data_IF_631029556557
#
_entry.id   IF_631029556557
#
_cell.length_a   1.000
_cell.length_b   1.000
_cell.length_c   1.000
_cell.angle_alpha   90.00
_cell.angle_beta   90.00
_cell.angle_gamma   90.00
#
_symmetry.space_group_name_H-M   'P 1'
#
loop_
_entity.id
_entity.type
_entity.pdbx_description
1 polymer ?
#
# COMPACT_ATOMS: atom_id res chain seq x y z
N UNK A 1 45.83 -6.20 -22.75
CA UNK A 1 44.86 -6.39 -21.51
C UNK A 1 43.97 -5.55 -21.07
N UNK A 2 42.75 -5.57 -22.20
CA UNK A 2 41.64 -4.91 -21.82
C UNK A 2 40.76 -4.97 -20.87
N UNK A 3 40.60 -3.49 -20.50
CA UNK A 3 40.37 -3.70 -18.86
C UNK A 3 38.63 -3.79 -18.99
N UNK A 4 38.07 -5.04 -18.18
CA UNK A 4 36.64 -5.21 -18.45
C UNK A 4 35.82 -4.78 -16.94
N UNK A 5 35.83 -3.50 -17.08
CA UNK A 5 34.87 -2.79 -16.22
C UNK A 5 33.28 -2.59 -17.25
N UNK A 6 33.03 -3.62 -17.42
CA UNK A 6 31.30 -3.76 -17.60
C UNK A 6 30.79 -2.66 -16.35
N UNK A 7 30.21 -1.91 -16.74
CA UNK A 7 29.94 -1.12 -15.83
C UNK A 7 28.84 -1.92 -15.91
N UNK A 8 28.04 -1.96 -14.56
CA UNK A 8 26.74 -2.40 -14.89
C UNK A 8 25.71 -1.38 -14.54
N UNK A 9 24.98 -1.11 -15.63
CA UNK A 9 23.84 -0.31 -15.69
C UNK A 9 22.41 -0.24 -14.24
N UNK A 10 22.78 1.05 -13.90
CA UNK A 10 21.98 0.70 -12.84
C UNK A 10 20.28 0.99 -13.39
N UNK A 11 19.76 -0.21 -13.17
CA UNK A 11 18.75 -0.38 -13.15
C UNK A 11 17.59 0.85 -12.77
N UNK A 12 16.97 1.99 -14.02
CA UNK A 12 16.41 3.03 -13.06
C UNK A 12 14.91 2.96 -12.81
N UNK A 13 15.14 2.50 -11.38
CA UNK A 13 13.35 2.08 -10.41
C UNK A 13 13.00 2.98 -10.97
N UNK A 14 11.87 2.47 -12.42
CA UNK A 14 10.89 3.46 -12.68
C UNK A 14 9.78 3.57 -11.41
N UNK A 15 9.38 4.66 -11.69
CA UNK A 15 8.80 4.61 -9.78
C UNK A 15 7.01 4.17 -10.42
N UNK A 16 6.95 2.88 -9.79
CA UNK A 16 5.40 2.75 -9.93
C UNK A 16 4.16 3.35 -9.56
N UNK A 17 3.02 3.79 -10.17
CA UNK A 17 2.48 4.52 -10.53
C UNK A 17 1.15 3.80 -9.23
N UNK A 18 0.48 4.64 -9.08
CA UNK A 18 -0.55 4.22 -8.10
C UNK A 18 -1.81 2.89 -8.80
N UNK A 19 -1.76 3.77 -10.71
CA UNK A 19 -2.49 3.16 -11.30
C UNK A 19 -1.91 1.55 -11.41
N UNK A 20 -0.62 1.05 -11.94
CA UNK A 20 0.01 -0.07 -11.71
C UNK A 20 0.22 -0.46 -10.46
N UNK A 21 0.14 -0.35 -9.71
CA UNK A 21 -0.21 -1.12 -8.38
C UNK A 21 -1.32 -1.56 -7.62
N UNK A 22 -2.37 -0.70 -8.37
CA UNK A 22 -3.96 -1.14 -8.44
C UNK A 22 -4.41 -2.13 -9.22
N UNK A 23 -3.87 -2.14 -10.57
CA UNK A 23 -4.31 -3.25 -11.54
C UNK A 23 -3.42 -4.82 -10.92
N UNK A 24 -2.04 -4.63 -10.49
CA UNK A 24 -1.08 -6.13 -9.53
C UNK A 24 -2.51 -6.26 -8.86
N UNK A 25 -2.76 -5.56 -7.78
CA UNK A 25 -3.33 -5.90 -6.47
C UNK A 25 -4.58 -6.61 -7.29
N UNK A 26 -5.44 -5.84 -8.41
CA UNK A 26 -6.41 -6.27 -8.76
C UNK A 26 -6.40 -7.83 -9.52
N UNK A 27 -5.29 -8.11 -10.14
CA UNK A 27 -4.91 -9.57 -10.75
C UNK A 27 -4.58 -10.37 -9.46
N UNK A 28 -3.97 -9.98 -8.83
CA UNK A 28 -3.27 -10.75 -7.45
C UNK A 28 -4.93 -11.44 -6.70
N UNK A 29 -5.77 -10.29 -6.66
CA UNK A 29 -7.19 -10.80 -5.94
C UNK A 29 -7.82 -11.86 -6.74
N UNK A 30 -7.68 -11.26 -8.48
CA UNK A 30 -8.90 -12.14 -8.49
C UNK A 30 -7.91 -13.84 -8.46
N UNK A 31 -6.43 -14.19 -9.00
CA UNK A 31 -5.92 -15.37 -9.14
C UNK A 31 -6.22 -16.16 -7.66
N UNK A 32 -5.96 -15.23 -6.59
CA UNK A 32 -5.99 -15.79 -5.19
C UNK A 32 -7.94 -16.51 -5.21
N UNK A 33 -8.64 -15.72 -5.66
CA UNK A 33 -10.07 -15.92 -5.88
C UNK A 33 -10.76 -17.35 -6.55
N UNK A 34 -9.93 -17.04 -7.70
CA UNK A 34 -10.85 -17.46 -9.00
C UNK A 34 -9.64 -18.68 -9.61
N UNK A 35 -8.26 -18.56 -9.19
CA UNK A 35 -7.45 -19.49 -10.13
C UNK A 35 -6.67 -18.78 -11.06
N UNK A 36 -6.99 -17.57 -11.53
CA UNK A 36 -7.12 -17.10 -12.75
C UNK A 36 -7.47 -15.64 -13.06
N UNK A 37 -6.70 -14.93 -13.95
CA UNK A 37 -7.20 -13.89 -14.23
C UNK A 37 -7.24 -13.45 -15.67
N UNK A 38 -8.56 -13.27 -16.00
CA UNK A 38 -8.81 -12.99 -17.00
C UNK A 38 -9.27 -11.02 -17.76
N UNK A 39 -8.72 -10.90 -18.92
CA UNK A 39 -9.10 -9.21 -18.60
C UNK A 39 -10.29 -9.00 -19.21
N UNK A 40 -11.52 -9.69 -19.19
CA UNK A 40 -13.28 -9.56 -19.02
C UNK A 40 -13.09 -9.22 -17.33
N UNK A 41 -12.50 -10.74 -16.39
CA UNK A 41 -12.75 -10.03 -15.01
C UNK A 41 -12.02 -9.21 -14.21
N UNK A 42 -10.97 -8.63 -15.12
CA UNK A 42 -10.24 -7.39 -14.80
C UNK A 42 -10.68 -6.27 -14.97
N UNK A 43 -11.37 -5.91 -16.15
CA UNK A 43 -12.10 -5.00 -16.45
C UNK A 43 -13.44 -5.19 -15.77
N UNK A 44 -13.86 -5.86 -15.50
CA UNK A 44 -15.19 -5.88 -14.39
C UNK A 44 -14.96 -5.53 -12.90
N UNK A 45 -14.00 -5.61 -12.75
CA UNK A 45 -13.12 -5.88 -10.94
C UNK A 45 -12.82 -4.02 -11.13
N UNK A 46 -12.26 -3.74 -12.32
CA UNK A 46 -11.60 -2.29 -11.95
C UNK A 46 -13.09 -1.10 -12.68
N UNK A 47 -14.23 -1.90 -13.26
CA UNK A 47 -15.39 -0.43 -13.85
C UNK A 47 -15.17 -0.22 -15.08
N UNK A 48 -14.21 -0.95 -15.75
CA UNK A 48 -13.47 0.07 -17.10
C UNK A 48 -13.63 -0.75 -18.19
N UNK A 49 -13.45 -0.47 -19.49
CA UNK A 49 -13.84 -1.34 -20.49
C UNK A 49 -12.86 -2.13 -20.60
N UNK A 50 -12.76 -2.88 -21.26
CA UNK A 50 -12.09 -4.29 -22.09
C UNK A 50 -10.90 -3.90 -22.83
N UNK A 51 -11.19 -2.63 -23.53
CA UNK A 51 -9.65 -2.00 -24.14
C UNK A 51 -9.04 -1.36 -22.97
N UNK A 52 -9.39 -0.81 -22.08
CA UNK A 52 -8.74 0.21 -20.99
C UNK A 52 -7.80 -1.27 -19.94
N UNK A 53 -8.57 -2.01 -19.95
CA UNK A 53 -8.14 -3.03 -19.25
C UNK A 53 -6.53 -3.86 -19.93
N UNK A 54 -7.09 -3.89 -21.53
CA UNK A 54 -6.46 -4.63 -22.14
C UNK A 54 -5.22 -3.92 -22.25
N UNK A 55 -5.02 -2.44 -22.57
CA UNK A 55 -4.32 -1.43 -22.53
C UNK A 55 -3.15 -1.55 -21.12
N UNK A 56 -3.73 -1.40 -19.96
CA UNK A 56 -3.43 -1.80 -19.17
C UNK A 56 -2.51 -3.13 -19.03
N UNK A 57 -2.73 -4.11 -18.95
CA UNK A 57 -1.95 -5.27 -19.10
C UNK A 57 -1.37 -5.11 -20.13
N UNK A 58 -0.93 -4.79 -20.86
CA UNK A 58 0.07 -4.21 -22.00
C UNK A 58 1.48 -3.76 -21.48
N UNK A 59 0.62 -2.52 -20.55
CA UNK A 59 1.84 -1.77 -20.08
C UNK A 59 2.24 -2.29 -18.44
N UNK A 60 1.53 -3.30 -18.02
CA UNK A 60 2.00 -4.54 -17.09
C UNK A 60 3.05 -5.79 -17.42
N UNK A 61 3.13 -5.85 -19.00
CA UNK A 61 3.92 -6.63 -19.48
C UNK A 61 5.02 -6.13 -20.10
N UNK A 62 4.73 -4.70 -20.57
CA UNK A 62 6.24 -4.07 -20.49
C UNK A 62 6.92 -3.90 -19.80
N UNK A 63 6.50 -3.71 -17.92
CA UNK A 63 7.20 -3.67 -17.15
C UNK A 63 7.60 -4.89 -16.67
N UNK A 64 7.12 -6.02 -16.73
CA UNK A 64 7.88 -7.12 -16.76
C UNK A 64 7.01 -7.47 -15.67
N UNK A 65 5.91 -7.14 -15.17
CA UNK A 65 4.96 -7.39 -13.68
C UNK A 65 4.39 -8.85 -14.19
N UNK A 66 3.55 -8.63 -15.32
CA UNK A 66 2.74 -9.91 -15.68
C UNK A 66 2.92 -10.04 -17.21
N UNK A 67 2.76 -11.72 -17.26
CA UNK A 67 2.70 -12.67 -18.54
C UNK A 67 1.62 -12.36 -18.68
N UNK A 68 1.76 -12.66 -20.02
CA UNK A 68 -0.43 -12.73 -20.88
C UNK A 68 0.45 -12.65 -22.17
N UNK A 69 -0.43 -14.12 -22.78
CA UNK A 69 -0.60 -14.77 -23.77
C UNK A 69 -1.60 -14.33 -24.98
N UNK A 70 -1.75 -14.71 -25.88
CA UNK A 70 -2.55 -14.31 -26.74
C UNK A 70 -4.08 -15.34 -26.46
N UNK A 71 -5.12 -14.88 -25.88
CA UNK A 71 -6.13 -15.73 -25.03
C UNK A 71 -5.62 -16.44 -24.55
N UNK A 72 -4.86 -15.81 -23.69
CA UNK A 72 -4.43 -16.69 -22.13
C UNK A 72 -4.89 -15.87 -20.91
N UNK A 73 -5.04 -16.00 -19.61
CA UNK A 73 -4.66 -15.76 -18.43
C UNK A 73 -3.74 -14.37 -18.06
N UNK A 74 -3.61 -13.64 -17.24
CA UNK A 74 -2.76 -12.67 -16.68
C UNK A 74 -2.13 -13.33 -15.94
N UNK A 75 -0.65 -13.47 -15.62
CA UNK A 75 -0.24 -14.39 -14.72
C UNK A 75 1.40 -13.14 -14.05
N UNK A 76 1.20 -13.48 -12.82
CA UNK A 76 1.80 -12.33 -12.20
C UNK A 76 3.38 -12.74 -12.05
N UNK A 77 4.53 -12.60 -13.04
CA UNK A 77 5.62 -12.97 -12.99
C UNK A 77 6.24 -12.78 -11.27
N UNK A 78 7.51 -13.41 -11.15
CA UNK A 78 7.70 -13.08 -9.66
C UNK A 78 8.27 -11.80 -9.32
N UNK A 79 8.29 -10.98 -10.16
CA UNK A 79 8.59 -9.18 -9.43
C UNK A 79 6.78 -9.17 -9.27
N UNK A 80 6.36 -9.14 -10.06
CA UNK A 80 4.63 -8.57 -10.25
C UNK A 80 4.19 -8.85 -8.62
N UNK A 81 4.55 -10.78 -8.48
CA UNK A 81 3.73 -11.09 -7.45
C UNK A 81 4.63 -10.61 -5.98
N UNK A 82 5.67 -10.40 -5.78
CA UNK A 82 6.97 -9.95 -4.64
C UNK A 82 6.11 -7.83 -4.11
N UNK A 83 5.51 -7.70 -5.50
CA UNK A 83 4.92 -6.35 -5.36
C UNK A 83 2.90 -6.30 -4.59
N UNK A 84 2.48 -7.61 -4.86
CA UNK A 84 1.53 -7.87 -4.97
C UNK A 84 1.28 -7.95 -3.43
N UNK A 85 1.90 -8.81 -2.99
CA UNK A 85 2.31 -9.52 -1.67
C UNK A 85 2.52 -8.02 -0.31
N UNK A 86 3.34 -7.41 -1.16
CA UNK A 86 4.10 -6.11 -0.11
C UNK A 86 2.57 -5.26 -0.10
N UNK A 87 2.03 -5.07 -1.06
CA UNK A 87 0.64 -3.82 -1.13
C UNK A 87 -0.44 -4.43 -0.86
N UNK A 88 -1.15 -5.98 -0.51
CA UNK A 88 -1.63 -6.76 0.14
C UNK A 88 -1.25 -6.60 1.32
N UNK A 89 -0.02 -6.96 2.02
CA UNK A 89 0.25 -6.90 3.35
C UNK A 89 0.20 -5.40 4.04
N UNK A 90 0.34 -4.26 3.19
CA UNK A 90 0.17 -3.16 3.59
C UNK A 90 -0.99 -2.52 3.49
N UNK A 91 -2.13 -2.92 2.92
CA UNK A 91 -3.55 -2.83 3.06
C UNK A 91 -4.14 -3.43 4.20
N UNK A 92 -3.40 -4.70 4.58
CA UNK A 92 -3.73 -5.61 5.79
C UNK A 92 -3.31 -4.59 7.23
N UNK A 93 -2.18 -4.31 6.81
CA UNK A 93 -1.78 -3.37 8.63
C UNK A 93 -2.17 -2.06 8.41
N UNK A 94 -2.61 -1.10 7.58
CA UNK A 94 -3.70 0.12 7.69
C UNK A 94 -5.17 -0.72 7.86
N UNK A 95 -6.01 -1.30 7.23
CA UNK A 95 -7.13 -1.85 8.00
C UNK A 95 -7.32 -2.21 9.08
N UNK A 96 -6.03 -3.15 9.53
CA UNK A 96 -6.26 -2.92 11.01
C UNK A 96 -5.67 -2.14 12.45
N UNK A 97 -5.02 -1.29 11.30
CA UNK A 97 -4.82 0.17 12.47
C UNK A 97 -6.02 0.29 12.56
N UNK A 98 -7.24 0.71 11.75
CA UNK A 98 -8.23 1.41 11.44
C UNK A 98 -9.20 0.78 12.16
N UNK A 99 -8.94 -0.86 12.13
CA UNK A 99 -9.95 -1.37 13.03
C UNK A 99 -9.45 -1.45 14.53
N UNK A 100 -8.42 -1.68 14.85
CA UNK A 100 -7.87 -2.35 16.22
C UNK A 100 -7.79 -0.87 17.29
N UNK A 101 -7.21 0.28 16.44
CA UNK A 101 -7.04 1.51 17.37
C UNK A 101 -7.75 2.61 17.25
N UNK A 102 -8.49 2.69 15.76
CA UNK A 102 -9.56 3.63 15.47
C UNK A 102 -10.68 3.26 15.86
N UNK A 103 -10.67 2.11 15.50
CA UNK A 103 -12.67 1.60 16.44
C UNK A 103 -13.17 1.36 15.29
N UNK A 104 -13.07 1.43 13.95
CA UNK A 104 -14.20 1.70 12.35
C UNK A 104 -14.54 0.25 11.93
N UNK A 105 -15.30 -0.06 11.53
CA UNK A 105 -16.08 -1.37 10.79
C UNK A 105 -15.18 -1.95 10.02
N UNK A 106 -14.61 -2.73 9.62
CA UNK A 106 -13.99 -3.95 8.61
C UNK A 106 -14.03 -3.31 7.13
N UNK A 107 -15.46 -2.81 7.02
CA UNK A 107 -15.55 -2.63 5.60
C UNK A 107 -15.09 -0.88 5.64
N UNK A 108 -15.04 -0.29 6.48
CA UNK A 108 -14.79 1.05 6.12
C UNK A 108 -13.51 1.35 6.35
N UNK A 109 -12.43 0.55 7.06
CA UNK A 109 -11.41 0.39 7.07
C UNK A 109 -10.45 -0.24 5.95
N UNK A 110 -11.80 -1.21 5.15
CA UNK A 110 -11.00 -1.56 4.24
C UNK A 110 -11.17 -0.50 2.80
N UNK A 111 -11.68 0.25 2.95
CA UNK A 111 -11.94 1.17 1.80
C UNK A 111 -11.15 2.29 2.00
N UNK A 112 -10.99 2.61 3.45
CA UNK A 112 -9.42 3.56 3.59
C UNK A 112 -8.00 2.99 3.16
N UNK A 113 -8.01 1.63 3.97
CA UNK A 113 -6.69 1.13 3.52
C UNK A 113 -6.28 0.94 2.09
N UNK A 114 -7.27 0.69 0.70
CA UNK A 114 -7.19 0.46 -0.27
C UNK A 114 -6.85 1.64 -1.11
N UNK A 115 -7.55 3.13 -0.66
CA UNK A 115 -6.79 4.38 -0.66
C UNK A 115 -5.50 4.61 -0.55
N UNK A 116 -5.43 4.72 0.66
CA UNK A 116 -3.57 4.63 1.20
C UNK A 116 -2.58 3.72 0.96
N UNK A 117 -2.88 2.39 0.60
CA UNK A 117 -1.81 2.55 0.58
C UNK A 117 -0.65 2.41 -0.68
N UNK A 118 -0.95 3.18 -1.90
CA UNK A 118 -0.70 3.21 -2.95
C UNK A 118 0.42 4.43 -2.98
N UNK A 119 -0.15 5.52 -2.06
CA UNK A 119 0.35 6.69 -2.15
C UNK A 119 1.51 6.71 -0.97
N UNK A 120 1.53 5.58 -0.10
CA UNK A 120 2.70 5.69 0.89
C UNK A 120 4.28 5.36 0.14
N UNK A 121 5.29 6.21 0.19
CA UNK A 121 6.10 5.83 -0.08
C UNK A 121 6.80 4.12 1.01
N UNK A 122 8.33 3.90 0.53
CA UNK A 122 8.62 2.81 1.45
C UNK A 122 8.99 3.34 2.93
N UNK A 123 9.05 4.92 3.35
CA UNK A 123 9.55 4.98 4.92
C UNK A 123 8.45 5.16 5.63
N UNK A 124 7.51 6.15 4.75
CA UNK A 124 5.98 5.86 5.51
C UNK A 124 5.77 4.70 6.19
N UNK A 125 5.37 3.70 4.96
CA UNK A 125 4.85 2.14 5.12
C UNK A 125 6.01 1.42 6.33
N UNK A 126 7.27 1.52 6.95
CA UNK A 126 8.07 1.08 7.39
C UNK A 126 7.82 2.22 8.49
N UNK A 127 7.41 3.35 8.55
CA UNK A 127 6.93 3.91 9.98
C UNK A 127 5.91 2.87 10.43
N UNK A 128 4.86 3.11 9.89
CA UNK A 128 3.34 2.68 10.32
C UNK A 128 3.61 1.17 10.31
N UNK A 129 4.30 0.21 10.21
CA UNK A 129 4.55 -1.06 10.63
C UNK A 129 5.50 -1.05 11.81
N UNK A 130 6.04 -0.08 12.12
CA UNK A 130 6.83 0.44 13.48
C UNK A 130 5.58 0.44 14.48
N UNK A 131 4.88 1.39 13.93
CA UNK A 131 3.83 2.32 14.77
C UNK A 131 2.89 1.34 15.29
N UNK A 132 2.22 0.46 14.41
CA UNK A 132 1.54 -0.81 14.30
C UNK A 132 2.06 -2.16 15.11
N UNK A 133 3.03 -2.37 15.22
CA UNK A 133 3.65 -3.58 16.51
C UNK A 133 3.51 -2.97 17.51
N UNK A 134 3.92 -1.74 18.42
CA UNK A 134 3.54 -1.31 19.23
C UNK A 134 2.09 -1.22 19.51
N UNK A 135 1.02 -1.19 18.67
CA UNK A 135 -0.48 -1.49 18.90
C UNK A 135 -1.27 -2.42 19.21
N UNK A 136 -0.31 -3.38 18.33
CA UNK A 136 -0.91 -4.50 18.83
C UNK A 136 -0.82 -5.81 19.86
N UNK A 137 0.09 -5.09 20.29
CA UNK A 137 0.69 -6.27 21.88
C UNK A 137 0.40 -4.72 22.66
N UNK A 138 -0.75 -4.01 23.29
CA UNK A 138 -0.62 -3.02 23.99
C UNK A 138 -0.64 -3.45 25.55
N UNK A 139 0.30 -3.42 25.93
CA UNK A 139 0.85 -3.50 27.83
C UNK A 139 0.84 -2.01 28.22
N UNK A 140 1.18 -1.77 29.29
CA UNK A 140 1.50 -1.14 30.33
C UNK A 140 2.78 -0.47 29.68
N UNK A 141 3.73 -1.30 29.60
CA UNK A 141 5.09 -1.31 28.92
C UNK A 141 5.32 -0.72 27.91
N UNK A 142 4.07 -1.03 26.87
CA UNK A 142 4.01 -0.31 25.46
C UNK A 142 3.68 0.75 25.36
N UNK A 143 2.91 1.56 26.14
CA UNK A 143 2.26 2.49 26.20
C UNK A 143 3.65 3.61 26.25
N UNK A 144 4.26 3.64 27.42
CA UNK A 144 5.49 3.73 27.58
C UNK A 144 6.24 3.76 26.45
N UNK A 145 6.40 2.89 25.74
CA UNK A 145 7.33 2.74 24.12
C UNK A 145 6.57 3.86 23.56
N UNK A 146 5.31 3.65 23.37
CA UNK A 146 4.40 4.69 22.13
C UNK A 146 4.50 6.11 22.72
N UNK A 147 4.79 6.53 24.03
CA UNK A 147 5.39 7.54 24.46
C UNK A 147 6.96 8.36 24.06
N UNK A 148 7.45 7.48 24.37
CA UNK A 148 8.83 7.76 23.88
C UNK A 148 9.32 8.05 22.34
N UNK A 149 8.43 6.77 21.28
CA UNK A 149 8.44 7.03 19.65
C UNK A 149 7.89 8.51 19.40
N UNK A 150 6.52 8.80 19.80
CA UNK A 150 5.82 9.91 19.58
C UNK A 150 6.72 11.15 20.21
N UNK A 151 7.35 11.42 20.89
CA UNK A 151 8.24 12.43 21.32
C UNK A 151 9.87 12.25 20.78
N UNK A 152 10.04 11.12 19.93
CA UNK A 152 11.28 11.32 19.19
C UNK A 152 11.05 11.57 17.70
N UNK A 153 9.91 11.28 17.34
CA UNK A 153 9.23 11.44 15.81
C UNK A 153 8.94 12.87 15.58
N UNK A 154 8.67 13.92 17.07
CA UNK A 154 8.35 15.13 16.84
C UNK A 154 9.30 16.06 17.06
N UNK A 155 10.87 15.21 17.77
CA UNK A 155 11.78 16.22 17.75
C UNK A 155 12.92 16.35 16.71
N UNK A 156 12.08 15.48 15.61
CA UNK A 156 13.05 15.42 14.55
C UNK A 156 11.74 15.77 13.09
N UNK A 157 10.84 16.71 13.83
CA UNK A 157 10.02 16.94 13.00
C UNK A 157 9.04 18.41 13.01
N UNK A 158 9.36 19.66 12.39
CA UNK A 158 8.86 20.78 12.47
C UNK A 158 7.28 20.39 12.48
N UNK A 159 6.08 20.51 12.91
CA UNK A 159 4.93 20.34 13.19
C UNK A 159 4.53 21.79 12.98
N UNK A 160 3.40 21.75 11.84
CA UNK A 160 2.92 23.39 11.51
C UNK A 160 1.94 23.64 13.12
N UNK A 161 1.84 25.09 13.39
CA UNK A 161 1.24 25.64 14.63
C UNK A 161 -0.34 25.58 14.54
N UNK A 162 -0.82 24.87 13.45
CA UNK A 162 -1.80 24.24 13.35
C UNK A 162 -2.27 23.50 14.40
N UNK A 163 -1.21 22.47 13.91
CA UNK A 163 -1.11 20.90 14.96
C UNK A 163 -0.95 21.25 16.24
N UNK A 164 -0.91 22.46 17.05
CA UNK A 164 -1.02 23.19 18.35
C UNK A 164 -2.01 23.05 18.38
N UNK A 165 -2.75 24.11 17.64
CA UNK A 165 -4.29 24.39 17.83
C UNK A 165 -5.05 23.47 18.11
N UNK A 166 -5.66 22.09 17.29
CA UNK A 166 -6.02 21.34 17.06
C UNK A 166 -6.47 20.57 18.38
N UNK A 167 -5.44 21.11 18.98
CA UNK A 167 -5.25 20.19 21.13
C UNK A 167 -6.38 21.04 21.79
N UNK A 168 -6.31 22.51 21.33
CA UNK A 168 -7.04 23.09 21.93
C UNK A 168 -8.96 22.90 21.24
N UNK A 169 -8.88 22.59 20.42
CA UNK A 169 -10.56 22.41 19.64
C UNK A 169 -10.93 20.75 20.35
N UNK A 170 -10.06 19.75 20.17
CA UNK A 170 -10.58 18.79 20.35
C UNK A 170 -11.49 18.34 22.09
N UNK A 171 -11.29 19.38 23.10
CA UNK A 171 -11.61 19.33 24.04
C UNK A 171 -13.22 20.13 24.12
N UNK A 172 -13.13 20.89 23.01
CA UNK A 172 -14.83 21.60 22.38
C UNK A 172 -15.94 20.92 21.54
N UNK A 173 -15.80 19.48 21.04
CA UNK A 173 -16.33 18.48 20.34
C UNK A 173 -16.51 17.58 21.53
N UNK A 174 -16.06 17.51 22.59
CA UNK A 174 -16.50 16.47 23.44
C UNK A 174 -18.12 16.90 23.92
N UNK A 175 -18.15 18.16 24.41
CA UNK A 175 -19.14 18.97 24.88
C UNK A 175 -20.50 18.94 23.91
N UNK A 176 -20.55 18.51 23.06
CA UNK A 176 -21.77 18.52 21.91
C UNK A 176 -22.28 16.77 21.90
N UNK A 177 -22.04 16.06 22.34
CA UNK A 177 -22.74 14.42 22.63
C UNK A 177 -23.72 14.84 23.63
#
# INVERSE_FOLDING_TARGET
>A
MGNEFKEQKVEKHEKLTPTVMSYISTIYNLIEKEGVARISDIARAKGVSYASATNAVKKLVSLGLVDHRRYGFAKLTPRGLRIAQMLKSGESRIKYFFMYVVGIPEKKAEQIASLMVYDLDAETRRKLRKFYSILIDFTKDKAEELERFIQEQRKNTELPEEAYRLKGKIKEDEDYE
#
